data_IF_002882280475
#
_entry.id   IF_002882280475
#
_cell.length_a   1.000
_cell.length_b   1.000
_cell.length_c   1.000
_cell.angle_alpha   90.00
_cell.angle_beta   90.00
_cell.angle_gamma   90.00
#
_symmetry.space_group_name_H-M   'P 1'
#
loop_
_entity.id
_entity.type
_entity.pdbx_description
1 polymer ?
#
# COMPACT_ATOMS: atom_id res chain seq x y z
N UNK A 1 20.12 11.18 -12.24
CA UNK A 1 20.16 11.77 -13.58
C UNK A 1 19.43 10.90 -14.34
N UNK A 2 18.86 9.31 -13.65
CA UNK A 2 17.52 8.35 -14.57
C UNK A 2 16.15 9.40 -15.30
N UNK A 3 15.92 10.44 -15.16
CA UNK A 3 14.46 10.97 -15.36
C UNK A 3 14.81 11.61 -16.62
N UNK A 4 15.62 11.84 -17.35
CA UNK A 4 15.64 12.22 -18.33
C UNK A 4 15.47 11.61 -19.89
N UNK A 5 15.90 9.97 -19.62
CA UNK A 5 16.36 9.02 -21.01
C UNK A 5 14.98 8.31 -21.10
N UNK A 6 14.08 8.20 -20.08
CA UNK A 6 12.89 7.75 -19.98
C UNK A 6 11.63 8.01 -21.12
N UNK A 7 11.50 9.40 -20.79
CA UNK A 7 11.16 10.50 -21.45
C UNK A 7 10.94 10.51 -23.45
N UNK A 8 12.44 10.37 -23.41
CA UNK A 8 12.83 9.92 -24.81
C UNK A 8 12.74 9.14 -25.50
N UNK A 9 12.30 8.11 -24.88
CA UNK A 9 11.95 6.47 -25.64
C UNK A 9 10.50 6.21 -25.63
N UNK A 10 9.85 7.30 -25.11
CA UNK A 10 7.88 6.66 -25.35
C UNK A 10 7.54 7.58 -25.34
N UNK A 11 7.42 9.14 -25.92
CA UNK A 11 6.94 10.35 -26.04
C UNK A 11 5.50 10.12 -26.89
N UNK A 12 5.34 9.07 -27.54
CA UNK A 12 4.01 8.78 -28.21
C UNK A 12 3.10 8.24 -26.81
N UNK A 13 3.77 7.10 -26.09
CA UNK A 13 2.67 6.56 -25.05
C UNK A 13 2.59 7.61 -23.74
N UNK A 14 3.04 8.81 -23.87
CA UNK A 14 3.04 9.65 -23.01
C UNK A 14 1.62 10.43 -23.45
N UNK A 15 1.83 11.13 -24.87
CA UNK A 15 0.82 12.07 -25.61
C UNK A 15 -0.60 11.17 -25.50
N UNK A 16 -0.36 9.77 -25.81
CA UNK A 16 -1.89 9.18 -26.22
C UNK A 16 -2.36 8.79 -24.38
N UNK A 17 -1.48 8.90 -23.40
CA UNK A 17 -2.09 9.02 -22.49
C UNK A 17 -2.70 10.36 -21.54
N UNK A 18 -1.88 11.58 -21.86
CA UNK A 18 -2.35 12.51 -21.29
C UNK A 18 -3.62 12.94 -22.12
N UNK A 19 -3.69 12.55 -23.85
CA UNK A 19 -4.54 12.88 -24.96
C UNK A 19 -5.76 12.04 -24.17
N UNK A 20 -5.94 10.72 -23.71
CA UNK A 20 -7.04 10.15 -23.19
C UNK A 20 -7.77 10.58 -21.66
N UNK A 21 -6.50 11.11 -20.95
CA UNK A 21 -6.94 11.53 -19.61
C UNK A 21 -8.05 12.85 -19.62
N UNK A 22 -7.21 13.92 -20.92
CA UNK A 22 -8.15 15.18 -20.99
C UNK A 22 -9.28 14.68 -22.03
N UNK A 23 -9.27 13.76 -22.91
CA UNK A 23 -10.71 13.36 -23.18
C UNK A 23 -11.88 13.16 -22.68
N UNK A 24 -11.19 12.22 -21.65
CA UNK A 24 -11.97 11.59 -20.57
C UNK A 24 -12.66 12.94 -19.08
N UNK A 25 -11.64 13.88 -18.89
CA UNK A 25 -12.27 14.83 -18.45
C UNK A 25 -13.41 15.67 -18.99
N UNK A 26 -12.80 16.19 -19.99
CA UNK A 26 -13.31 16.62 -21.03
C UNK A 26 -14.90 16.17 -21.14
N UNK A 27 -15.39 14.93 -21.21
CA UNK A 27 -15.90 13.98 -21.52
C UNK A 27 -16.91 13.48 -20.45
N UNK A 28 -16.24 13.64 -18.80
CA UNK A 28 -17.33 13.63 -17.65
C UNK A 28 -17.89 15.03 -17.73
N UNK A 29 -17.21 16.01 -18.00
CA UNK A 29 -17.38 17.57 -17.42
C UNK A 29 -18.16 17.95 -18.39
N UNK A 30 -18.69 17.74 -19.75
CA UNK A 30 -19.03 18.58 -21.05
C UNK A 30 -20.47 18.97 -20.98
N UNK A 31 -21.47 17.56 -19.89
CA UNK A 31 -22.55 17.95 -19.91
C UNK A 31 -23.17 17.79 -18.41
N UNK A 32 -22.25 18.67 -17.57
CA UNK A 32 -22.27 18.85 -16.31
C UNK A 32 -23.02 20.58 -16.14
N UNK A 33 -24.03 20.55 -15.37
CA UNK A 33 -24.70 21.60 -15.56
C UNK A 33 -23.49 22.72 -14.14
N UNK A 34 -23.09 23.79 -14.58
CA UNK A 34 -21.87 24.63 -13.69
C UNK A 34 -23.16 25.26 -13.20
N UNK A 35 -24.16 25.65 -13.18
CA UNK A 35 -25.07 26.12 -12.23
C UNK A 35 -25.28 25.51 -11.14
N UNK A 36 -25.89 24.65 -11.84
CA UNK A 36 -26.75 23.37 -10.52
C UNK A 36 -25.57 22.55 -9.47
N UNK A 37 -24.17 22.73 -9.99
CA UNK A 37 -23.08 22.41 -9.50
C UNK A 37 -22.38 23.39 -8.43
N UNK A 38 -22.65 24.55 -8.82
CA UNK A 38 -21.58 26.05 -7.47
C UNK A 38 -22.68 25.95 -6.66
N UNK A 39 -24.28 25.78 -7.21
CA UNK A 39 -25.35 25.81 -6.20
C UNK A 39 -25.35 24.90 -4.93
N UNK A 40 -24.98 23.81 -5.80
CA UNK A 40 -24.75 22.50 -4.68
C UNK A 40 -23.15 22.64 -3.66
N UNK A 41 -22.46 22.89 -4.48
CA UNK A 41 -21.38 23.16 -3.27
C UNK A 41 -21.13 24.72 -2.21
N UNK A 42 -22.33 25.53 -2.80
CA UNK A 42 -22.78 26.27 -2.02
C UNK A 42 -23.53 25.99 -0.40
N UNK A 43 -24.43 24.92 -0.54
CA UNK A 43 -25.29 24.44 0.18
C UNK A 43 -24.25 23.42 0.66
N UNK A 44 -23.43 23.09 0.85
CA UNK A 44 -22.60 22.25 1.39
C UNK A 44 -22.08 22.24 2.89
N UNK A 45 -22.43 21.89 4.15
CA UNK A 45 -22.17 22.13 5.24
C UNK A 45 -21.08 22.08 5.51
N UNK A 46 -20.40 22.83 5.91
CA UNK A 46 -19.02 22.80 6.40
C UNK A 46 -18.35 21.90 7.26
N UNK A 47 -19.38 21.43 8.26
CA UNK A 47 -19.43 20.63 9.50
C UNK A 47 -19.01 19.55 8.87
N UNK A 48 -19.85 18.79 7.83
CA UNK A 48 -19.57 17.40 7.09
C UNK A 48 -17.91 17.42 6.69
N UNK A 49 -17.85 18.62 5.91
CA UNK A 49 -16.25 18.83 5.03
C UNK A 49 -14.90 18.47 6.34
N UNK A 50 -15.43 19.15 7.66
CA UNK A 50 -14.75 18.74 8.99
C UNK A 50 -14.56 17.73 9.74
N UNK A 51 -15.82 16.92 9.48
CA UNK A 51 -16.03 15.69 9.80
C UNK A 51 -15.34 14.58 8.89
N UNK A 52 -15.35 14.66 7.87
CA UNK A 52 -15.13 13.50 7.05
C UNK A 52 -13.35 14.05 7.01
N UNK A 53 -12.58 15.44 6.70
CA UNK A 53 -11.38 15.46 7.33
C UNK A 53 -10.68 14.99 8.26
N UNK A 54 -11.52 15.18 9.52
CA UNK A 54 -11.12 14.48 10.72
C UNK A 54 -11.08 13.31 10.43
N UNK A 55 -12.02 12.07 10.18
CA UNK A 55 -12.21 10.84 9.93
C UNK A 55 -11.11 10.36 9.13
N UNK A 56 -10.54 10.78 7.93
CA UNK A 56 -9.75 10.87 6.92
C UNK A 56 -8.09 10.92 7.65
N UNK A 57 -7.96 11.90 8.75
CA UNK A 57 -6.94 12.12 9.30
C UNK A 57 -7.10 10.84 10.34
N UNK A 58 -7.55 10.93 11.36
CA UNK A 58 -7.59 9.79 12.45
C UNK A 58 -7.48 8.34 11.52
N UNK A 59 -8.27 8.12 10.65
CA UNK A 59 -7.85 6.91 9.82
C UNK A 59 -6.39 6.70 9.49
N UNK A 60 -5.71 7.87 8.53
CA UNK A 60 -4.17 7.76 9.26
C UNK A 60 -3.28 7.39 10.14
N UNK A 61 -3.99 7.86 11.56
CA UNK A 61 -3.47 7.37 12.66
C UNK A 61 -3.32 5.91 13.07
N UNK A 62 -4.79 5.78 12.87
CA UNK A 62 -5.15 4.35 13.33
C UNK A 62 -4.00 3.17 12.50
N UNK A 63 -4.05 3.40 11.03
CA UNK A 63 -3.14 2.74 9.68
C UNK A 63 -1.61 3.12 10.59
N UNK A 64 -1.27 4.00 10.99
CA UNK A 64 0.54 4.19 11.54
C UNK A 64 0.07 3.43 12.80
N UNK A 65 -0.35 3.68 13.84
CA UNK A 65 -1.03 2.17 14.88
C UNK A 65 -0.78 1.13 14.65
N UNK A 66 -1.16 0.33 13.56
CA UNK A 66 -1.44 -1.06 12.79
C UNK A 66 0.19 -1.50 12.41
N UNK A 67 0.43 -0.47 11.64
CA UNK A 67 2.00 -0.11 10.54
C UNK A 67 2.81 -0.51 12.15
N UNK A 68 3.07 0.13 12.69
CA UNK A 68 3.90 0.06 13.92
C UNK A 68 4.02 -1.51 14.76
N UNK A 69 3.07 -1.67 14.87
CA UNK A 69 2.92 -3.15 15.13
C UNK A 69 3.66 -4.55 14.09
N UNK A 70 3.31 -3.75 12.85
CA UNK A 70 3.96 -4.89 11.60
C UNK A 70 5.83 -4.41 11.59
N UNK A 71 5.73 -3.58 11.81
CA UNK A 71 7.29 -2.90 11.70
C UNK A 71 7.73 -3.70 13.16
N UNK A 72 7.26 -4.06 14.33
CA UNK A 72 8.06 -3.86 15.46
C UNK A 72 9.19 -4.89 15.78
N UNK A 73 9.34 -6.16 15.23
CA UNK A 73 10.14 -6.98 15.17
C UNK A 73 11.30 -6.71 14.27
N UNK A 74 11.30 -5.81 13.06
CA UNK A 74 12.62 -5.44 12.76
C UNK A 74 13.47 -4.23 13.37
N UNK A 75 12.62 -3.48 13.96
CA UNK A 75 13.50 -2.70 15.27
C UNK A 75 12.28 -1.72 15.88
N UNK A 76 12.35 -0.60 16.98
CA UNK A 76 11.69 0.17 17.78
C UNK A 76 11.66 1.07 16.68
N UNK A 77 10.11 1.54 16.71
CA UNK A 77 9.66 2.66 15.99
C UNK A 77 8.51 4.01 16.72
N UNK A 78 7.84 4.84 16.31
CA UNK A 78 7.17 5.40 16.88
C UNK A 78 6.04 6.26 16.40
N UNK A 79 4.94 5.66 16.83
CA UNK A 79 3.63 6.19 15.56
C UNK A 79 3.74 7.48 15.20
N UNK A 80 4.06 8.46 15.41
CA UNK A 80 4.45 9.77 14.50
C UNK A 80 5.57 9.49 13.59
N UNK A 81 6.50 9.30 13.92
CA UNK A 81 6.85 8.67 12.50
C UNK A 81 6.86 7.98 11.75
N UNK A 82 5.34 6.83 11.95
CA UNK A 82 5.05 6.27 10.71
C UNK A 82 3.79 6.85 10.18
N UNK A 83 3.37 7.92 11.04
CA UNK A 83 2.04 8.80 10.36
C UNK A 83 2.47 9.67 9.65
N UNK A 84 3.90 10.35 9.88
CA UNK A 84 4.67 11.42 8.82
C UNK A 84 4.63 10.82 7.60
N UNK A 85 5.39 9.51 7.59
CA UNK A 85 5.67 8.90 6.40
C UNK A 85 4.60 8.57 5.91
N UNK A 86 3.33 8.13 6.66
CA UNK A 86 2.02 7.56 5.35
C UNK A 86 1.28 9.35 4.94
N UNK A 87 1.63 10.06 5.86
CA UNK A 87 0.92 11.38 5.15
C UNK A 87 1.94 11.93 4.27
N UNK A 88 2.88 11.83 4.30
CA UNK A 88 4.00 12.45 2.80
C UNK A 88 3.93 11.20 1.41
N UNK A 89 3.45 9.79 2.04
CA UNK A 89 3.18 8.84 1.16
C UNK A 89 2.11 9.19 0.49
N UNK A 90 0.71 9.44 1.19
CA UNK A 90 -0.13 9.56 0.48
C UNK A 90 0.16 11.23 -0.12
N UNK A 91 0.63 12.18 -0.02
CA UNK A 91 1.15 13.96 -0.80
C UNK A 91 1.97 13.18 -2.14
N UNK A 92 2.91 12.64 -1.78
CA UNK A 92 3.50 11.72 -2.90
C UNK A 92 2.87 11.02 -3.79
N UNK A 93 1.69 10.27 -3.32
CA UNK A 93 0.92 9.77 -4.81
C UNK A 93 -0.08 10.61 -5.17
N UNK A 94 -0.24 11.37 -4.57
CA UNK A 94 -1.53 12.53 -5.17
C UNK A 94 -0.78 13.74 -6.10
N UNK A 95 0.41 13.68 -5.67
CA UNK A 95 1.30 14.61 -6.39
C UNK A 95 2.52 14.40 -7.39
N UNK A 96 2.84 13.02 -7.40
CA UNK A 96 3.80 12.27 -8.03
C UNK A 96 3.32 11.40 -9.10
N UNK A 97 3.93 11.07 -10.63
CA UNK A 97 3.37 10.59 -11.43
C UNK A 97 3.93 8.93 -10.87
N UNK A 98 3.25 8.25 -11.70
CA UNK A 98 3.69 6.72 -11.23
C UNK A 98 3.46 6.10 -9.58
N UNK A 99 2.35 6.70 -8.94
CA UNK A 99 2.44 6.63 -7.88
C UNK A 99 3.59 6.59 -6.51
N UNK A 100 4.66 7.35 -6.87
CA UNK A 100 5.82 6.91 -6.39
C UNK A 100 6.20 7.30 -5.14
N UNK A 101 4.74 8.00 -4.31
CA UNK A 101 4.38 7.98 -3.11
C UNK A 101 4.79 6.81 -2.02
N UNK A 102 4.42 5.52 -2.12
CA UNK A 102 4.88 4.62 -1.61
C UNK A 102 6.53 4.31 -1.38
N UNK A 103 7.12 4.83 -2.35
CA UNK A 103 8.64 4.54 -2.33
C UNK A 103 9.18 6.00 -1.28
N UNK A 104 8.67 7.01 -1.36
CA UNK A 104 8.90 7.91 -0.23
C UNK A 104 7.84 7.91 1.01
N UNK A 105 7.14 6.63 1.06
CA UNK A 105 7.06 6.24 2.41
C UNK A 105 7.65 5.53 3.17
N UNK A 106 7.98 4.69 2.07
CA UNK A 106 9.12 3.76 2.60
C UNK A 106 10.19 3.92 2.74
N UNK A 107 10.79 5.15 2.10
CA UNK A 107 12.45 5.72 2.61
C UNK A 107 12.68 6.75 3.70
N UNK A 108 10.94 7.63 3.62
CA UNK A 108 11.03 8.34 5.11
C UNK A 108 11.22 7.79 6.09
N UNK A 109 10.25 6.37 6.13
CA UNK A 109 9.66 5.17 7.81
C UNK A 109 11.16 4.88 7.94
N UNK A 110 12.29 4.20 6.73
CA UNK A 110 13.27 3.81 6.97
C UNK A 110 14.59 4.85 7.58
N UNK A 111 14.17 6.02 7.39
CA UNK A 111 15.14 7.12 7.78
C UNK A 111 14.72 7.45 9.39
N UNK A 112 13.33 7.95 9.54
CA UNK A 112 13.11 7.72 10.75
C UNK A 112 13.17 6.60 11.67
N UNK A 113 13.33 5.35 11.08
CA UNK A 113 13.13 4.54 12.45
C UNK A 113 14.62 3.90 12.34
N UNK A 114 15.82 4.34 11.27
CA UNK A 114 16.97 3.21 11.31
C UNK A 114 16.74 1.92 10.82
N UNK A 115 15.47 1.46 10.42
CA UNK A 115 15.71 0.26 10.05
C UNK A 115 15.59 0.10 8.45
N UNK A 116 16.27 -0.53 7.78
CA UNK A 116 17.00 -0.68 6.28
C UNK A 116 15.56 -0.12 5.45
N UNK A 117 15.63 -0.17 4.19
CA UNK A 117 13.91 0.31 3.34
C UNK A 117 13.62 -0.11 3.12
N UNK A 118 14.54 -1.99 2.27
CA UNK A 118 13.97 -3.25 1.97
C UNK A 118 13.22 -3.38 3.36
N UNK A 119 13.48 -4.08 4.03
CA UNK A 119 13.07 -4.56 5.48
C UNK A 119 11.29 -3.96 5.88
N UNK A 120 11.82 -2.40 5.21
CA UNK A 120 10.45 -1.61 5.68
C UNK A 120 9.15 -2.01 4.44
N UNK A 121 9.75 -1.75 3.16
CA UNK A 121 9.33 -2.36 2.11
C UNK A 121 8.49 -3.94 2.11
N UNK A 122 9.09 -4.41 2.99
CA UNK A 122 8.73 -5.88 3.03
C UNK A 122 7.26 -5.47 3.86
N UNK A 123 7.12 -4.90 5.02
CA UNK A 123 5.84 -4.20 6.14
C UNK A 123 5.05 -3.60 5.65
N UNK A 124 5.27 -3.19 4.11
CA UNK A 124 4.31 -2.66 3.50
C UNK A 124 3.75 -3.27 2.32
N UNK A 125 4.33 -4.37 1.97
CA UNK A 125 3.82 -5.18 0.89
C UNK A 125 2.73 -6.21 2.23
N UNK A 126 3.07 -6.32 3.13
CA UNK A 126 2.58 -7.45 4.26
C UNK A 126 0.54 -6.35 4.78
N UNK A 127 1.38 -4.76 4.43
CA UNK A 127 0.07 -3.73 4.78
C UNK A 127 -1.28 -3.79 3.49
N UNK A 128 -0.57 -3.80 2.57
CA UNK A 128 -1.24 -3.82 1.45
C UNK A 128 -2.09 -5.28 1.01
N UNK A 129 -1.26 -6.32 1.50
CA UNK A 129 -1.92 -7.88 1.28
C UNK A 129 -3.27 -7.73 2.47
N UNK A 130 -2.72 -7.44 3.80
CA UNK A 130 -4.15 -7.34 4.97
C UNK A 130 -5.49 -6.54 4.28
N UNK A 131 -5.09 -5.11 3.78
CA UNK A 131 -5.54 -4.30 3.00
C UNK A 131 -6.93 -5.06 1.73
N UNK A 132 -5.88 -6.02 0.82
CA UNK A 132 -6.66 -6.80 -0.39
C UNK A 132 -7.64 -7.92 0.22
N UNK A 133 -7.36 -8.91 1.50
CA UNK A 133 -7.96 -9.98 2.03
C UNK A 133 -9.16 -9.06 3.15
N UNK A 134 -8.86 -7.64 2.98
CA UNK A 134 -10.04 -7.24 3.85
C UNK A 134 -11.07 -6.74 2.76
N UNK A 135 -10.93 -5.92 1.96
CA UNK A 135 -11.26 -5.61 0.93
C UNK A 135 -12.09 -7.32 -0.08
N UNK A 136 -11.07 -8.09 -0.34
CA UNK A 136 -12.28 -9.15 -0.68
C UNK A 136 -12.93 -10.07 -0.24
N UNK A 137 -13.06 -10.05 1.08
CA UNK A 137 -13.73 -10.56 2.27
C UNK A 137 -15.45 -9.65 2.51
N UNK A 138 -14.90 -8.34 2.35
CA UNK A 138 -16.05 -7.29 2.41
C UNK A 138 -16.60 -7.48 1.23
N UNK A 139 -15.92 -7.53 0.05
CA UNK A 139 -16.84 -7.77 -1.42
C UNK A 139 -17.65 -9.20 -1.89
N UNK A 140 -17.03 -9.73 -0.90
CA UNK A 140 -17.76 -11.03 -0.90
C UNK A 140 -19.16 -11.70 0.09
N UNK A 141 -19.04 -10.88 1.13
CA UNK A 141 -20.40 -10.62 2.24
C UNK A 141 -21.04 -9.42 1.36
N UNK A 142 -20.77 -8.61 0.57
CA UNK A 142 -21.82 -7.81 0.04
C UNK A 142 -22.56 -8.25 -1.19
N UNK A 143 -21.83 -8.88 -1.98
CA UNK A 143 -22.21 -10.01 -3.18
C UNK A 143 -23.09 -11.10 -2.66
N UNK A 144 -23.06 -11.29 -1.31
CA UNK A 144 -23.86 -12.34 -0.66
C UNK A 144 -25.59 -11.62 -0.65
N UNK A 145 -25.34 -10.29 -0.62
CA UNK A 145 -27.13 -9.46 0.05
C UNK A 145 -27.42 -8.51 -1.37
N UNK A 146 -26.18 -8.44 -2.37
CA UNK A 146 -26.26 -8.11 -2.87
C UNK A 146 -25.90 -8.17 -4.50
N UNK A 147 -26.83 -9.34 -5.07
CA UNK A 147 -25.88 -10.21 -6.03
C UNK A 147 -25.76 -8.64 -7.48
N UNK A 148 -24.54 -7.94 -7.71
CA UNK A 148 -24.59 -6.85 -8.44
C UNK A 148 -24.07 -7.72 -9.91
N UNK A 149 -23.99 -7.08 -11.18
CA UNK A 149 -24.23 -7.54 -12.14
C UNK A 149 -23.29 -8.81 -12.30
N UNK A 150 -22.68 -9.39 -13.32
CA UNK A 150 -22.15 -10.44 -13.69
C UNK A 150 -20.76 -9.83 -13.95
N UNK A 151 -20.06 -9.31 -14.23
CA UNK A 151 -18.43 -8.75 -14.44
C UNK A 151 -17.83 -8.19 -13.18
N UNK A 152 -19.37 -8.14 -12.08
CA UNK A 152 -18.40 -7.90 -11.12
C UNK A 152 -17.98 -9.34 -10.12
N UNK A 153 -19.03 -10.54 -10.58
CA UNK A 153 -18.45 -11.67 -9.89
C UNK A 153 -17.28 -12.22 -10.24
N UNK A 154 -17.24 -11.94 -12.10
CA UNK A 154 -15.93 -12.34 -12.30
C UNK A 154 -14.15 -11.40 -11.72
N UNK A 155 -14.71 -10.28 -11.62
CA UNK A 155 -13.97 -9.99 -11.16
C UNK A 155 -13.18 -10.27 -9.74
N UNK A 156 -14.42 -10.37 -9.11
CA UNK A 156 -13.88 -11.23 -7.31
C UNK A 156 -13.52 -12.24 -7.82
N UNK A 157 -13.96 -13.43 -8.52
CA UNK A 157 -12.88 -15.05 -8.34
C UNK A 157 -11.33 -14.75 -9.25
N UNK A 158 -11.15 -13.53 -10.31
CA UNK A 158 -10.20 -12.90 -10.74
C UNK A 158 -9.23 -12.85 -9.27
N UNK A 159 -9.52 -11.62 -8.41
CA UNK A 159 -9.37 -11.54 -7.40
C UNK A 159 -8.61 -12.18 -6.18
N UNK A 160 -10.31 -13.17 -5.75
CA UNK A 160 -9.76 -14.18 -4.80
C UNK A 160 -8.59 -15.10 -5.28
N UNK A 161 -8.91 -15.55 -6.45
CA UNK A 161 -7.88 -16.56 -7.24
C UNK A 161 -6.04 -16.46 -7.16
N UNK A 162 -5.87 -14.36 -7.52
CA UNK A 162 -4.61 -14.40 -7.24
C UNK A 162 -4.44 -14.20 -5.97
N UNK A 163 -5.35 -13.91 -4.87
CA UNK A 163 -5.43 -13.73 -3.40
C UNK A 163 -4.95 -15.11 -3.47
N UNK A 164 -5.36 -16.21 -3.61
CA UNK A 164 -5.47 -17.72 -2.52
C UNK A 164 -3.46 -17.97 -3.56
N UNK A 165 -3.25 -17.74 -4.62
CA UNK A 165 -2.22 -17.93 -5.54
C UNK A 165 -0.86 -17.37 -4.71
N UNK A 166 -1.05 -15.85 -4.38
CA UNK A 166 -0.53 -15.36 -3.23
C UNK A 166 -0.15 -15.69 -2.17
N UNK A 167 -0.97 -16.40 -1.13
CA UNK A 167 -1.29 -17.04 -0.11
C UNK A 167 -0.23 -18.18 0.11
N UNK A 168 -1.02 -19.12 -1.35
CA UNK A 168 -0.38 -20.27 -1.14
C UNK A 168 1.42 -20.07 -1.52
N UNK A 169 1.89 -18.78 -2.26
CA UNK A 169 3.05 -19.16 -2.54
C UNK A 169 3.66 -18.54 -1.32
N UNK A 170 3.37 -17.49 -0.53
CA UNK A 170 3.77 -17.23 0.78
C UNK A 170 3.59 -18.68 1.99
N UNK A 171 2.93 -19.45 2.10
CA UNK A 171 2.62 -20.59 2.63
C UNK A 171 4.31 -21.43 2.45
N UNK A 172 3.79 -21.80 1.14
CA UNK A 172 5.00 -22.73 0.92
C UNK A 172 6.31 -21.99 0.95
N UNK A 173 6.57 -20.96 0.53
CA UNK A 173 7.80 -20.22 1.07
C UNK A 173 8.09 -20.37 2.49
N UNK A 174 7.24 -20.27 3.30
CA UNK A 174 7.35 -20.54 5.12
C UNK A 174 7.63 -21.99 5.19
N UNK A 175 7.47 -22.84 4.56
CA UNK A 175 7.93 -24.44 4.36
C UNK A 175 9.13 -24.34 4.01
N UNK A 176 9.78 -23.65 3.50
CA UNK A 176 11.12 -23.64 2.52
C UNK A 176 11.72 -22.45 3.49
N UNK A 177 11.93 -21.88 4.25
CA UNK A 177 12.21 -21.04 5.48
C UNK A 177 13.73 -21.34 5.86
N UNK A 178 13.78 -22.34 6.36
CA UNK A 178 15.01 -23.04 6.56
C UNK A 178 15.95 -22.94 5.69
N UNK A 179 15.66 -23.46 4.50
CA UNK A 179 16.77 -24.04 3.36
C UNK A 179 16.75 -22.18 2.90
N UNK A 180 15.89 -21.24 2.41
CA UNK A 180 15.48 -20.57 2.01
C UNK A 180 16.54 -19.51 3.01
N UNK A 181 16.92 -19.05 4.08
CA UNK A 181 17.55 -18.65 4.69
C UNK A 181 18.88 -19.25 4.75
N UNK A 182 19.48 -20.15 5.12
CA UNK A 182 20.64 -21.07 4.55
C UNK A 182 21.43 -20.39 3.63
N UNK A 183 20.38 -20.19 2.59
CA UNK A 183 20.81 -20.24 0.59
C UNK A 183 21.06 -18.38 0.64
N UNK A 184 20.08 -17.82 1.43
CA UNK A 184 20.39 -16.74 0.98
C UNK A 184 21.81 -16.34 1.89
N UNK A 185 21.47 -16.26 3.39
CA UNK A 185 22.56 -16.52 4.13
C UNK A 185 23.99 -16.67 3.73
N UNK A 186 23.95 -18.06 2.83
CA UNK A 186 25.59 -18.37 1.97
C UNK A 186 25.79 -17.15 1.06
N UNK A 187 24.91 -17.22 0.22
CA UNK A 187 25.27 -16.77 -1.08
C UNK A 187 25.10 -14.51 -0.75
N UNK A 188 24.36 -14.48 0.32
CA UNK A 188 24.91 -12.68 1.10
C UNK A 188 26.31 -12.82 1.75
N UNK A 189 27.28 -14.16 2.26
CA UNK A 189 28.59 -14.16 2.86
C UNK A 189 28.96 -13.88 1.61
N UNK A 190 28.44 -14.73 0.69
CA UNK A 190 29.89 -14.73 -0.57
C UNK A 190 29.46 -13.94 -1.37
N UNK A 191 28.71 -12.77 -1.80
CA UNK A 191 28.76 -11.47 -2.12
C UNK A 191 29.57 -10.43 -1.41
N UNK A 192 29.28 -10.84 0.08
CA UNK A 192 29.54 -9.91 1.05
C UNK A 192 31.07 -9.75 1.05
N UNK A 193 31.59 -11.30 1.06
CA UNK A 193 33.13 -11.52 0.51
C UNK A 193 33.87 -10.65 -0.95
N UNK A 194 32.87 -10.78 -1.74
CA UNK A 194 33.19 -10.29 -3.08
C UNK A 194 32.70 -8.79 -3.26
N UNK A 195 32.70 -8.09 -2.06
CA UNK A 195 32.67 -6.81 -2.13
C UNK A 195 31.69 -6.11 -1.97
N UNK A 196 30.60 -6.90 -2.29
CA UNK A 196 29.25 -6.23 -2.50
C UNK A 196 28.39 -6.63 -1.11
N UNK A 197 28.68 -6.04 0.28
CA UNK A 197 28.24 -5.77 1.48
C UNK A 197 26.83 -5.17 1.50
N UNK A 198 26.13 -4.37 0.93
CA UNK A 198 25.33 -3.38 0.60
C UNK A 198 24.17 -4.45 -0.05
N UNK A 199 24.53 -4.88 -0.92
CA UNK A 199 23.66 -5.88 -1.49
C UNK A 199 22.90 -7.29 -0.81
N UNK A 200 23.96 -7.97 -0.18
CA UNK A 200 24.12 -8.60 0.98
C UNK A 200 23.24 -8.14 2.10
N UNK A 201 23.31 -7.25 2.69
CA UNK A 201 22.39 -6.02 3.82
C UNK A 201 21.16 -6.24 3.19
N UNK A 202 20.88 -5.37 1.98
CA UNK A 202 19.82 -5.02 1.78
C UNK A 202 18.38 -6.81 1.69
N UNK A 203 18.74 -7.61 0.79
CA UNK A 203 18.26 -8.90 0.42
C UNK A 203 18.09 -9.57 1.73
N UNK A 204 18.78 -9.74 3.08
CA UNK A 204 18.74 -10.53 4.30
C UNK A 204 17.46 -9.53 4.82
N UNK A 205 17.62 -8.02 4.58
CA UNK A 205 16.41 -7.50 5.51
C UNK A 205 15.21 -7.35 4.70
N UNK A 206 14.94 -7.69 3.49
CA UNK A 206 13.69 -8.06 2.81
C UNK A 206 13.20 -9.23 3.38
N UNK A 207 14.16 -10.49 3.43
CA UNK A 207 13.78 -11.65 4.10
C UNK A 207 13.48 -11.85 5.40
N UNK A 208 14.09 -11.20 6.88
CA UNK A 208 13.94 -10.54 7.77
C UNK A 208 12.49 -10.30 7.62
N UNK A 209 11.99 -8.85 7.18
CA UNK A 209 10.82 -8.18 6.91
C UNK A 209 9.32 -9.05 6.58
N UNK A 210 9.40 -9.97 5.77
CA UNK A 210 8.75 -10.79 5.37
C UNK A 210 8.33 -11.75 6.48
N UNK A 211 9.76 -12.43 7.15
CA UNK A 211 9.79 -13.47 7.69
C UNK A 211 8.96 -13.25 9.45
N UNK A 212 9.20 -12.18 9.92
CA UNK A 212 8.99 -11.30 10.84
C UNK A 212 7.00 -11.49 10.86
N UNK A 213 6.90 -11.32 9.72
CA UNK A 213 5.28 -11.38 9.92
C UNK A 213 4.70 -12.73 10.54
N UNK A 214 5.36 -13.93 10.72
CA UNK A 214 5.04 -14.66 11.07
C UNK A 214 5.32 -14.68 12.83
N UNK A 215 5.88 -13.72 13.08
CA UNK A 215 6.31 -13.70 14.73
C UNK A 215 5.93 -12.57 15.34
N UNK A 216 5.13 -12.07 14.41
CA UNK A 216 4.22 -10.60 15.00
C UNK A 216 3.71 -10.56 16.39
N UNK A 217 3.85 -9.94 17.56
CA UNK A 217 3.52 -10.00 18.98
C UNK A 217 2.07 -10.03 18.98
N UNK A 218 0.75 -9.47 18.11
CA UNK A 218 0.23 -9.28 18.77
C UNK A 218 -1.03 -9.03 17.49
N UNK A 219 -0.91 -10.48 16.45
CA UNK A 219 -1.95 -10.44 15.57
C UNK A 219 -3.29 -9.93 15.72
N UNK A 220 -3.70 -10.53 16.81
CA UNK A 220 -5.25 -9.78 17.21
C UNK A 220 -5.40 -8.51 17.02
N UNK A 221 -4.71 -7.47 17.55
CA UNK A 221 -4.59 -6.12 17.16
C UNK A 221 -4.92 -5.86 15.91
N UNK A 222 -3.49 -6.41 14.78
CA UNK A 222 -3.98 -6.08 13.80
C UNK A 222 -5.35 -6.37 12.99
N UNK A 223 -5.77 -7.35 13.07
CA UNK A 223 -7.49 -8.01 12.94
C UNK A 223 -8.23 -6.66 13.47
N UNK A 224 -7.59 -6.21 14.82
CA UNK A 224 -9.12 -5.25 15.25
C UNK A 224 -9.38 -3.82 14.40
N UNK A 225 -7.13 -3.46 14.61
CA UNK A 225 -7.21 -1.91 13.66
C UNK A 225 -7.43 -1.93 12.23
N UNK A 226 -7.74 -3.40 11.37
CA UNK A 226 -8.30 -3.27 10.13
C UNK A 226 -9.50 -3.37 9.62
N UNK A 227 -10.48 -3.97 10.57
CA UNK A 227 -11.77 -3.68 10.96
C UNK A 227 -12.40 -2.16 10.78
N UNK A 228 -11.46 -1.92 12.35
CA UNK A 228 -12.05 -0.50 12.62
C UNK A 228 -11.43 0.82 11.56
N UNK A 229 -10.67 0.17 10.54
CA UNK A 229 -9.94 0.90 9.52
C UNK A 229 -11.20 1.01 8.52
N UNK A 230 -11.53 -0.32 8.11
CA UNK A 230 -13.07 0.05 7.55
C UNK A 230 -14.31 0.52 7.97
N UNK A 231 -14.54 0.36 9.17
CA UNK A 231 -15.44 1.11 9.85
C UNK A 231 -15.67 2.46 9.45
N UNK A 232 -14.45 3.20 9.63
CA UNK A 232 -13.83 4.47 9.61
C UNK A 232 -14.19 4.99 7.82
N UNK A 233 -13.66 4.09 7.35
CA UNK A 233 -14.19 4.43 5.38
C UNK A 233 -15.31 4.08 5.05
N UNK A 234 -15.97 3.60 5.71
CA UNK A 234 -17.54 3.31 5.30
C UNK A 234 -18.29 4.39 5.87
N UNK A 235 -18.32 4.91 7.55
CA UNK A 235 -18.49 6.44 7.73
C UNK A 235 -18.32 7.63 7.23
#
# INVERSE_FOLDING_TARGET
MAGKSLLRQHPLKFILSFGVSAFLIWFVFKDLDWQGFILALEDISASYILLGAGLLIYSVWVRAQRWKILISPQGPSKTKDLFDALLVGYLGNDVLPFRLGEVLRAALAARKTKILISGIGATILVDRVLDMLSFLIIAACFYMFYPIADWAQTVAIIGFSALIIFLGLAIFMRGQREKLFGWIESWSRRKAEAGKIKMAGHVLSLFKGIETMWQMPQPVRVVLYTVWLWILYIL
#
